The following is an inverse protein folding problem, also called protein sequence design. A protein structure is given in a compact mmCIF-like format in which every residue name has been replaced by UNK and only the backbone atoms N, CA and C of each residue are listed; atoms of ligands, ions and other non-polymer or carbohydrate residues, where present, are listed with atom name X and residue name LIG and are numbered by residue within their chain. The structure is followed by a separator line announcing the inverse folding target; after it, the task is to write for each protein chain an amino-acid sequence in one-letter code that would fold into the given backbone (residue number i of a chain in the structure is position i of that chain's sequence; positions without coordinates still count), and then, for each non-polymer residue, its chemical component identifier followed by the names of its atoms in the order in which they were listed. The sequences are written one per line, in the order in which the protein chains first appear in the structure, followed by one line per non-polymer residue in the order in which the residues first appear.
data_IF_412308312091
#
_entry.id   IF_412308312091
#
_cell.length_a   1.000
_cell.length_b   1.000
_cell.length_c   1.000
_cell.angle_alpha   90.00
_cell.angle_beta   90.00
_cell.angle_gamma   90.00
#
_symmetry.space_group_name_H-M   'P 1'
#
loop_
_entity.id
_entity.type
_entity.pdbx_description
1 polymer ?
#
# COMPACT_ATOMS: atom_id res chain seq x y z
N UNK A 1 -12.31 -15.13 -10.77
CA UNK A 1 -11.73 -14.95 -9.43
C UNK A 1 -10.44 -14.69 -9.86
N UNK A 2 -9.44 -13.50 -10.01
CA UNK A 2 -8.01 -13.62 -10.29
C UNK A 2 -7.34 -13.64 -8.75
N UNK A 3 -7.12 -14.84 -8.68
CA UNK A 3 -6.46 -15.50 -7.96
C UNK A 3 -5.19 -14.55 -7.50
N UNK A 4 -4.42 -14.21 -6.69
CA UNK A 4 -3.46 -13.56 -6.31
C UNK A 4 -2.05 -14.61 -6.28
N UNK A 5 -0.82 -14.44 -6.72
CA UNK A 5 0.35 -15.51 -6.17
C UNK A 5 1.15 -14.16 -5.38
N UNK A 6 1.36 -15.00 -4.02
CA UNK A 6 1.88 -14.43 -3.05
C UNK A 6 3.51 -13.77 -3.20
N UNK A 7 3.72 -15.56 -3.92
CA UNK A 7 5.34 -15.10 -4.43
C UNK A 7 5.53 -14.41 -5.53
N UNK A 8 4.65 -14.10 -6.50
CA UNK A 8 5.07 -13.29 -7.70
C UNK A 8 4.96 -11.91 -7.08
N UNK A 9 4.48 -11.55 -5.77
CA UNK A 9 3.79 -10.01 -5.64
C UNK A 9 4.78 -10.05 -4.35
N UNK A 10 5.69 -10.65 -3.99
CA UNK A 10 6.95 -10.23 -3.17
C UNK A 10 7.92 -9.96 -4.31
N UNK A 11 8.15 -10.58 -5.44
CA UNK A 11 8.94 -9.89 -6.44
C UNK A 11 8.30 -8.23 -6.80
N UNK A 12 7.54 -7.89 -6.79
CA UNK A 12 6.57 -6.76 -7.20
C UNK A 12 7.11 -5.71 -6.11
N UNK A 13 6.60 -6.56 -4.84
CA UNK A 13 7.16 -5.19 -3.42
C UNK A 13 8.41 -5.04 -3.71
N UNK A 14 9.40 -5.80 -4.31
CA UNK A 14 11.06 -5.40 -3.95
C UNK A 14 11.07 -3.65 -4.64
N UNK A 15 10.25 -3.46 -5.86
CA UNK A 15 9.73 -2.41 -5.95
C UNK A 15 9.49 -1.23 -5.02
N UNK A 16 8.99 -1.87 -4.20
CA UNK A 16 8.29 -0.63 -2.77
C UNK A 16 9.23 -0.94 -1.74
N UNK A 17 10.27 -1.53 -1.16
CA UNK A 17 11.17 -1.37 -0.31
C UNK A 17 11.56 0.06 -0.28
N UNK A 18 12.13 0.43 -0.93
CA UNK A 18 12.77 1.75 -1.07
C UNK A 18 11.90 2.27 0.15
N UNK A 19 10.49 2.58 -0.16
CA UNK A 19 9.87 3.29 0.33
C UNK A 19 9.09 2.96 1.58
N UNK A 20 8.56 1.83 1.77
CA UNK A 20 7.97 0.75 2.35
C UNK A 20 8.77 0.10 3.12
N UNK A 21 8.53 -0.57 4.37
CA UNK A 21 9.30 -1.70 5.29
C UNK A 21 8.00 -2.64 5.98
N UNK A 22 7.94 -3.90 6.33
CA UNK A 22 6.64 -4.81 6.57
C UNK A 22 6.59 -4.75 7.87
N UNK A 23 7.78 -4.06 8.79
CA UNK A 23 8.43 -4.38 9.94
C UNK A 23 7.63 -3.16 10.91
N UNK A 24 6.21 -3.73 12.23
CA UNK A 24 5.88 -2.49 12.68
C UNK A 24 6.76 -1.49 12.99
N UNK A 25 6.36 0.01 12.80
CA UNK A 25 6.99 1.24 13.74
C UNK A 25 7.97 0.98 12.38
N UNK A 26 8.54 0.37 11.79
CA UNK A 26 9.62 0.87 10.71
C UNK A 26 8.99 1.48 9.32
N UNK A 27 9.11 2.75 9.68
CA UNK A 27 8.64 3.95 8.81
C UNK A 27 9.95 4.62 7.64
N UNK A 28 9.77 4.75 6.89
CA UNK A 28 10.85 4.87 5.25
C UNK A 28 10.13 6.40 4.97
N UNK A 29 10.55 6.53 2.97
CA UNK A 29 9.94 7.50 2.48
C UNK A 29 8.16 7.41 3.17
N UNK A 30 7.48 6.41 3.06
CA UNK A 30 6.32 5.95 3.35
C UNK A 30 5.57 5.17 4.58
N UNK A 31 5.14 4.40 5.30
CA UNK A 31 4.93 4.46 6.43
C UNK A 31 4.87 2.73 6.44
N UNK A 32 5.40 2.28 7.52
CA UNK A 32 5.31 0.92 7.35
C UNK A 32 3.99 0.13 7.56
N UNK A 33 4.04 -0.65 6.18
CA UNK A 33 2.84 -1.70 5.90
C UNK A 33 2.12 -2.43 6.73
N UNK A 34 2.59 -2.69 7.79
CA UNK A 34 2.61 -3.27 9.09
C UNK A 34 0.81 -3.22 9.47
N UNK A 35 0.33 -4.20 9.73
CA UNK A 35 -1.11 -4.27 10.08
C UNK A 35 -1.86 -3.52 8.97
N UNK A 36 -1.39 -2.84 7.79
CA UNK A 36 -2.20 -2.23 6.67
C UNK A 36 -3.86 -2.58 6.57
N UNK A 37 -3.67 -3.99 6.35
CA UNK A 37 -5.55 -4.10 6.42
C UNK A 37 -6.14 -3.73 7.49
N UNK A 38 -7.62 -3.19 7.46
CA UNK A 38 -8.06 -2.64 8.66
C UNK A 38 -7.55 -1.71 9.41
N UNK A 39 -6.38 -1.01 9.32
CA UNK A 39 -6.29 0.30 9.41
C UNK A 39 -6.70 1.46 8.89
N UNK A 40 -6.64 2.33 9.53
CA UNK A 40 -7.12 3.44 8.73
C UNK A 40 -6.14 4.42 8.18
N UNK A 41 -6.40 4.50 6.93
CA UNK A 41 -5.54 6.00 5.79
C UNK A 41 -4.91 6.82 6.79
N UNK A 42 -3.92 7.67 6.71
CA UNK A 42 -2.97 8.26 6.95
C UNK A 42 -2.62 8.04 8.87
N UNK A 43 -2.97 6.76 9.44
CA UNK A 43 -3.10 6.77 10.63
C UNK A 43 -1.95 5.62 11.51
N UNK A 44 -0.37 5.79 10.25
CA UNK A 44 0.59 4.41 11.07
C UNK A 44 0.88 5.49 12.19
N UNK A 45 0.95 4.91 12.85
CA UNK A 45 1.83 5.40 14.65
C UNK A 45 3.30 6.05 14.04
N UNK A 46 3.37 7.65 14.59
CA UNK A 46 4.61 7.82 14.28
C UNK A 46 5.44 8.05 12.78
N UNK A 47 4.35 8.08 12.21
CA UNK A 47 4.72 8.42 10.61
C UNK A 47 4.47 9.59 10.04
N UNK A 48 5.10 10.80 10.24
CA UNK A 48 4.88 12.17 10.08
C UNK A 48 4.49 12.41 8.29
N UNK A 49 4.69 11.83 7.52
CA UNK A 49 4.97 11.94 6.43
C UNK A 49 3.96 11.72 5.45
N UNK A 50 2.70 11.60 5.75
CA UNK A 50 1.39 11.82 5.00
C UNK A 50 1.15 13.00 4.48
N UNK A 51 0.53 12.97 3.44
CA UNK A 51 0.17 14.07 2.85
C UNK A 51 -1.35 14.39 3.48
N UNK A 52 -1.40 15.74 3.37
CA UNK A 52 -3.00 16.29 3.41
C UNK A 52 -4.29 15.29 3.01
N UNK A 53 -4.25 15.23 1.97
CA UNK A 53 -5.03 14.33 0.98
C UNK A 53 -5.47 13.02 1.57
N UNK A 54 -4.42 12.12 2.29
CA UNK A 54 -4.20 10.89 3.05
C UNK A 54 -4.74 11.12 4.10
N UNK A 55 -4.82 12.22 4.70
CA UNK A 55 -4.94 12.48 6.39
C UNK A 55 -6.43 12.40 6.21
N UNK A 56 -6.79 13.29 4.95
CA UNK A 56 -8.34 13.52 5.25
C UNK A 56 -9.17 12.16 5.13
N UNK A 57 -8.54 11.26 4.26
CA UNK A 57 -9.34 10.24 3.40
C UNK A 57 -10.30 9.25 3.97
N UNK A 58 -10.47 9.06 5.28
CA UNK A 58 -11.60 8.98 5.99
C UNK A 58 -12.04 7.39 5.46
N UNK A 59 -10.90 6.54 4.92
CA UNK A 59 -11.02 4.88 4.91
C UNK A 59 -10.05 4.01 5.99
N UNK A 60 -10.38 2.76 6.01
CA UNK A 60 -9.99 1.87 6.26
C UNK A 60 -9.86 0.95 4.87
N UNK A 61 -8.41 0.35 5.63
CA UNK A 61 -7.91 -0.32 4.35
C UNK A 61 -8.25 -1.69 3.97
N UNK A 62 -8.93 -1.69 2.96
CA UNK A 62 -9.37 -3.49 2.26
C UNK A 62 -8.63 -3.66 1.73
N UNK A 63 -8.61 -5.22 0.60
CA UNK A 63 -8.43 -5.52 -0.41
C UNK A 63 -8.83 -4.63 -1.46
N UNK A 64 -9.90 -4.31 -1.59
CA UNK A 64 -10.55 -3.57 -2.69
C UNK A 64 -10.16 -2.53 -3.08
N UNK A 65 -9.94 -1.64 -1.84
CA UNK A 65 -9.83 -0.13 -1.84
C UNK A 65 -8.40 0.13 -2.10
N UNK A 66 -7.34 -1.19 -1.46
CA UNK A 66 -6.21 -0.84 -2.21
C UNK A 66 -5.69 -1.11 -3.42
N UNK A 67 -6.30 -1.95 -3.87
CA UNK A 67 -6.20 -2.63 -4.98
C UNK A 67 -6.54 -1.06 -6.10
N UNK A 68 -7.94 -0.43 -5.61
CA UNK A 68 -7.93 1.08 -6.07
C UNK A 68 -6.71 1.73 -6.00
N UNK A 69 -6.43 1.78 -5.05
CA UNK A 69 -5.16 3.02 -4.73
C UNK A 69 -3.82 2.72 -5.13
N UNK A 70 -3.51 1.48 -5.53
CA UNK A 70 -2.70 1.05 -6.48
C UNK A 70 -2.33 1.13 -7.85
N UNK A 71 -3.89 1.54 -7.93
CA UNK A 71 -3.93 1.45 -9.78
C UNK A 71 -3.65 2.87 -9.99
N UNK A 72 -4.19 3.89 -9.26
CA UNK A 72 -4.28 5.21 -9.37
C UNK A 72 -3.89 5.68 -8.49
N UNK A 73 -3.32 6.26 -7.20
CA UNK A 73 -3.41 7.03 -6.42
C UNK A 73 -3.50 8.22 -6.42
N UNK A 74 -3.53 8.65 -7.54
CA UNK A 74 -3.98 10.39 -7.65
C UNK A 74 -5.37 10.46 -7.49
N UNK A 75 -6.22 9.35 -8.07
CA UNK A 75 -7.44 9.50 -8.34
C UNK A 75 -8.35 9.76 -6.73
N UNK A 76 -7.76 8.72 -5.95
CA UNK A 76 -8.61 8.92 -4.48
C UNK A 76 -7.80 9.68 -3.62
N UNK A 77 -6.52 9.88 -4.06
CA UNK A 77 -5.44 11.25 -3.40
C UNK A 77 -4.76 12.29 -3.85
N UNK A 78 -5.76 13.38 -4.02
CA UNK A 78 -4.92 14.69 -4.97
C UNK A 78 -3.93 14.62 -4.08
N UNK A 79 -2.74 14.87 -4.54
CA UNK A 79 -1.24 15.16 -4.78
C UNK A 79 -0.58 14.43 -3.45
N UNK A 80 -0.69 12.69 -3.47
CA UNK A 80 -0.37 11.98 -2.67
C UNK A 80 1.25 11.89 -3.21
N UNK A 81 1.88 11.80 -2.43
CA UNK A 81 3.08 11.44 -2.45
C UNK A 81 3.83 9.90 -3.19
N UNK A 82 2.71 9.35 -2.71
CA UNK A 82 2.63 7.56 -3.07
C UNK A 82 2.60 7.52 -4.71
N UNK A 83 3.76 7.31 -5.35
CA UNK A 83 4.26 7.12 -6.92
C UNK A 83 4.09 5.95 -7.17
N UNK A 84 2.78 4.80 -6.97
CA UNK A 84 2.70 3.91 -7.15
C UNK A 84 2.42 3.17 -8.94
N UNK A 85 2.68 4.58 -9.93
CA UNK A 85 2.53 4.19 -11.08
C UNK A 85 3.73 3.29 -11.30
N UNK A 86 4.59 2.48 -10.63
CA UNK A 86 5.37 1.69 -11.16
C UNK A 86 4.79 0.30 -11.04
N UNK A 87 3.66 0.11 -10.67
CA UNK A 87 2.49 -0.99 -11.09
C UNK A 87 1.58 -1.02 -11.78
N UNK A 88 2.39 -1.08 -13.28
CA UNK A 88 1.07 -1.16 -14.09
C UNK A 88 0.02 -2.19 -14.26
N UNK A 89 0.67 -3.31 -14.59
CA UNK A 89 0.23 -4.98 -14.62
C UNK A 89 -0.88 -4.94 -13.44
N UNK A 90 -2.11 -5.26 -14.08
CA UNK A 90 -2.97 -5.50 -13.28
C UNK A 90 -2.74 -6.43 -12.16
N UNK A 91 -2.30 -8.03 -13.15
CA UNK A 91 -2.00 -8.99 -12.34
C UNK A 91 -0.70 -8.74 -11.63
N UNK A 92 -0.08 -8.20 -11.77
CA UNK A 92 1.19 -7.30 -10.47
C UNK A 92 0.80 -7.00 -9.55
N UNK A 93 -0.44 -6.03 -9.38
CA UNK A 93 -1.19 -5.45 -8.31
C UNK A 93 -1.92 -6.39 -7.77
N UNK A 94 -2.76 -7.56 -8.23
CA UNK A 94 -3.34 -8.94 -7.66
C UNK A 94 -2.30 -9.46 -6.63
N UNK A 95 -1.39 -9.67 -7.44
CA UNK A 95 -0.39 -10.77 -6.69
C UNK A 95 0.30 -10.03 -5.43
N UNK A 96 0.53 -8.12 -5.64
CA UNK A 96 0.88 -7.55 -4.83
C UNK A 96 -0.02 -7.61 -3.45
N UNK A 97 -1.17 -7.84 -4.02
CA UNK A 97 -2.24 -7.14 -2.48
C UNK A 97 -2.03 -8.66 -1.84
N UNK A 98 -1.58 -9.63 -2.42
CA UNK A 98 -2.03 -11.31 -1.89
C UNK A 98 -0.43 -11.10 -1.03
N UNK A 99 0.37 -10.85 -1.68
CA UNK A 99 1.76 -10.90 -0.73
C UNK A 99 1.54 -10.25 0.76
N UNK A 100 0.90 -8.71 0.36
CA UNK A 100 0.85 -7.77 1.37
C UNK A 100 -0.43 -8.77 3.12
N UNK A 101 -1.07 -9.38 2.03
CA UNK A 101 -2.26 -10.17 2.99
C UNK A 101 -1.70 -11.50 3.89
N UNK A 102 -0.65 -11.95 3.21
CA UNK A 102 0.53 -12.38 4.17
C UNK A 102 1.47 -11.90 4.82
N UNK A 103 1.79 -10.99 4.24
CA UNK A 103 3.35 -10.62 5.27
C UNK A 103 2.86 -8.76 5.68
N UNK A 104 1.82 -9.16 5.76
CA UNK A 104 2.05 -7.16 6.93
C UNK A 104 1.35 -7.69 8.11
N UNK A 105 0.62 -8.83 8.27
CA UNK A 105 0.38 -9.17 9.21
C UNK A 105 1.36 -9.52 10.86
#
# INVERSE_FOLDING_TARGET
DAEGDANQGKRVFQRCKACHALRPGQHRVGPSLHGVFGREAGSADGFDGYSRGMRDLNITWTEGNLLEFIQAPALMVQRTRCKAGMVNNEQDRINLVEYLKQASD
#
